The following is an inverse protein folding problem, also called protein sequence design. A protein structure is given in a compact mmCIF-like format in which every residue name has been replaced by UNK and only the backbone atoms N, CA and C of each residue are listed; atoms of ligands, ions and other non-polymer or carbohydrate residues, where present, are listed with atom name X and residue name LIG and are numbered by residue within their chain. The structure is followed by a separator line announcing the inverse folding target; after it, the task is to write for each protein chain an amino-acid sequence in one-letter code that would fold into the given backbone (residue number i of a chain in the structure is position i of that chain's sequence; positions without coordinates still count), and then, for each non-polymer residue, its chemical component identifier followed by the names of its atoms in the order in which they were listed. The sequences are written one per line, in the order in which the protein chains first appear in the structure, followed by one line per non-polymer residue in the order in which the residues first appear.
data_IF_583368074069
#
_entry.id   IF_583368074069
#
_cell.length_a   1.000
_cell.length_b   1.000
_cell.length_c   1.000
_cell.angle_alpha   90.00
_cell.angle_beta   90.00
_cell.angle_gamma   90.00
#
_symmetry.space_group_name_H-M   'P 1'
#
loop_
_entity.id
_entity.type
_entity.pdbx_description
1 polymer ?
#
# COMPACT_ATOMS: atom_id res chain seq x y z
N UNK A 1 6.98 -8.27 -20.85
CA UNK A 1 5.94 -8.71 -19.43
C UNK A 1 6.80 -8.62 -18.58
N UNK A 2 8.24 -8.69 -17.90
CA UNK A 2 8.68 -8.71 -16.66
C UNK A 2 8.74 -7.08 -16.76
N UNK A 3 9.49 -6.66 -17.49
CA UNK A 3 9.57 -5.38 -17.15
C UNK A 3 8.13 -4.28 -16.57
N UNK A 4 7.41 -4.75 -17.44
CA UNK A 4 5.83 -3.99 -17.27
C UNK A 4 5.14 -4.87 -15.90
N UNK A 5 5.58 -5.65 -15.31
CA UNK A 5 5.40 -6.00 -14.20
C UNK A 5 6.03 -5.38 -12.96
N UNK A 6 7.13 -5.50 -13.50
CA UNK A 6 8.20 -4.13 -12.29
C UNK A 6 7.87 -2.76 -12.49
N UNK A 7 7.16 -2.26 -12.99
CA UNK A 7 6.24 -0.63 -13.35
C UNK A 7 5.36 -1.12 -12.84
N UNK A 8 4.78 -1.71 -13.03
CA UNK A 8 3.45 -1.83 -12.14
C UNK A 8 3.39 -2.10 -10.64
N UNK A 9 4.36 -3.00 -10.55
CA UNK A 9 4.69 -2.37 -8.81
C UNK A 9 5.52 -1.51 -8.00
N UNK A 10 6.19 -0.76 -9.04
CA UNK A 10 7.00 0.45 -8.67
C UNK A 10 5.10 1.80 -8.35
N UNK A 11 4.47 1.50 -9.52
CA UNK A 11 3.21 2.27 -9.57
C UNK A 11 2.70 2.24 -8.61
N UNK A 12 1.70 1.15 -8.33
CA UNK A 12 1.42 1.01 -7.08
C UNK A 12 1.63 1.54 -5.50
N UNK A 13 3.25 1.11 -5.45
CA UNK A 13 3.88 1.26 -4.37
C UNK A 13 4.72 2.89 -4.13
N UNK A 14 4.48 3.36 -5.50
CA UNK A 14 4.50 5.07 -5.12
C UNK A 14 3.85 6.06 -4.27
N UNK A 15 2.54 5.69 -4.63
CA UNK A 15 1.48 6.33 -3.83
C UNK A 15 1.67 6.67 -2.26
N UNK A 16 1.79 5.36 -1.90
CA UNK A 16 1.92 5.08 -0.39
C UNK A 16 3.27 5.38 0.18
N UNK A 17 4.39 5.24 -0.63
CA UNK A 17 5.47 6.16 -0.33
C UNK A 17 5.45 7.59 -0.29
N UNK A 18 5.66 7.86 -1.63
CA UNK A 18 4.71 9.43 -1.40
C UNK A 18 4.09 9.95 -0.16
N UNK A 19 3.00 9.26 -0.24
CA UNK A 19 1.94 9.80 1.12
C UNK A 19 2.77 9.66 2.48
N UNK A 20 3.42 8.26 2.61
CA UNK A 20 3.85 8.25 3.80
C UNK A 20 5.43 9.12 4.35
N UNK A 21 5.88 8.99 3.44
CA UNK A 21 7.18 10.05 3.09
C UNK A 21 6.51 11.59 3.87
N UNK A 22 5.24 11.74 3.54
CA UNK A 22 4.65 13.35 3.11
C UNK A 22 4.03 13.22 5.04
N UNK A 23 3.44 12.46 5.54
CA UNK A 23 2.89 12.03 6.70
C UNK A 23 4.13 12.17 7.77
N UNK A 24 5.34 12.33 7.53
CA UNK A 24 6.73 12.21 8.15
C UNK A 24 6.53 13.95 8.42
N UNK A 25 5.99 14.65 7.74
CA UNK A 25 6.31 15.96 7.44
C UNK A 25 4.99 16.64 8.25
N UNK A 26 3.89 15.67 8.49
CA UNK A 26 2.64 16.76 8.87
C UNK A 26 2.36 15.28 10.08
N UNK A 27 2.57 15.55 11.22
CA UNK A 27 2.56 14.40 11.96
C UNK A 27 1.58 15.15 12.40
N UNK A 28 1.39 16.54 12.84
CA UNK A 28 0.18 16.98 13.89
C UNK A 28 -1.51 16.96 13.26
N UNK A 29 -0.97 17.35 12.19
CA UNK A 29 -2.03 17.14 11.00
C UNK A 29 -3.18 15.52 10.77
N UNK A 30 -1.92 14.72 10.75
CA UNK A 30 -2.27 13.87 10.45
C UNK A 30 -2.73 12.91 11.62
N UNK A 31 -2.17 12.63 12.50
CA UNK A 31 -3.07 12.60 14.00
C UNK A 31 -4.33 12.93 13.95
N UNK A 32 -4.75 14.41 14.36
CA UNK A 32 -5.49 15.28 14.40
C UNK A 32 -7.13 14.28 13.24
N UNK A 33 -7.02 14.09 12.29
CA UNK A 33 -7.29 13.71 11.37
C UNK A 33 -8.09 12.33 11.61
N UNK A 34 -6.66 11.35 11.76
CA UNK A 34 -7.17 10.19 12.30
C UNK A 34 -8.29 9.99 13.54
N UNK A 35 -7.48 11.17 14.81
CA UNK A 35 -8.87 11.24 16.04
C UNK A 35 -9.88 11.71 15.91
N UNK A 36 -9.84 12.47 14.68
CA UNK A 36 -11.64 13.09 13.85
C UNK A 36 -12.59 11.44 13.40
N UNK A 37 -11.88 10.11 13.34
CA UNK A 37 -12.48 9.54 12.82
C UNK A 37 -12.55 8.10 13.45
N UNK A 38 -11.86 8.52 15.14
CA UNK A 38 -11.95 7.29 15.85
C UNK A 38 -10.78 6.66 16.50
N UNK A 39 -9.24 6.89 15.13
CA UNK A 39 -8.66 5.83 14.95
C UNK A 39 -7.10 6.57 16.43
N UNK A 40 -6.79 5.30 17.11
CA UNK A 40 -6.16 6.35 18.68
C UNK A 40 -4.62 6.14 17.50
N UNK A 41 -4.09 7.42 18.39
CA UNK A 41 -2.70 8.44 18.14
C UNK A 41 -1.92 7.06 17.87
N UNK A 42 -1.66 6.38 18.85
CA UNK A 42 -0.65 5.41 19.21
C UNK A 42 -0.74 4.54 17.87
N UNK A 43 -1.52 4.45 16.94
CA UNK A 43 -1.53 3.42 15.43
C UNK A 43 -0.64 4.49 14.27
N UNK A 44 -0.42 5.97 14.85
CA UNK A 44 0.12 6.46 13.66
C UNK A 44 2.00 5.98 13.09
N UNK A 45 2.49 5.44 13.88
CA UNK A 45 4.08 5.16 13.88
C UNK A 45 3.73 3.23 13.24
N UNK A 46 2.88 2.56 13.85
CA UNK A 46 2.41 1.91 13.19
C UNK A 46 2.04 1.68 11.61
N UNK A 47 1.27 2.43 11.30
CA UNK A 47 0.49 2.76 10.13
C UNK A 47 1.83 3.99 8.62
N UNK A 48 2.66 4.26 9.45
CA UNK A 48 3.77 4.68 8.69
C UNK A 48 4.79 3.76 8.31
N UNK A 49 4.82 2.88 9.56
CA UNK A 49 5.44 1.48 9.06
C UNK A 49 4.88 0.83 8.02
N UNK A 50 4.18 0.68 7.85
CA UNK A 50 3.19 -0.46 7.30
C UNK A 50 3.60 0.29 5.44
N UNK A 51 3.08 1.63 5.80
CA UNK A 51 3.09 2.34 4.22
C UNK A 51 4.57 2.93 3.56
N UNK A 52 5.46 2.80 4.52
CA UNK A 52 6.71 2.51 3.49
C UNK A 52 7.20 1.52 3.55
N UNK A 53 7.44 0.45 4.48
CA UNK A 53 8.26 -0.51 3.94
C UNK A 53 7.19 -1.80 3.37
N UNK A 54 6.35 -2.00 3.69
CA UNK A 54 5.94 -2.56 2.26
C UNK A 54 5.63 -2.26 0.95
N UNK A 55 5.56 -1.09 0.83
CA UNK A 55 5.62 -0.82 -0.60
C UNK A 55 7.22 -0.73 -1.15
N UNK A 56 8.17 -0.69 -0.62
CA UNK A 56 9.79 -0.91 -0.79
C UNK A 56 9.62 -2.71 -0.95
N UNK A 57 9.36 -3.05 -0.26
CA UNK A 57 9.36 -4.68 -0.56
C UNK A 57 9.03 -4.79 -1.74
N UNK A 58 7.52 -4.46 -2.17
CA UNK A 58 7.21 -4.61 -3.36
C UNK A 58 7.87 -4.02 -4.56
N UNK A 59 8.77 -2.99 -4.22
CA UNK A 59 9.54 -2.11 -5.39
C UNK A 59 10.77 -3.28 -5.67
N UNK A 60 11.37 -3.93 -4.79
CA UNK A 60 12.41 -4.85 -4.89
C UNK A 60 11.95 -6.09 -5.09
N UNK A 61 10.59 -6.87 -4.92
CA UNK A 61 10.22 -7.78 -5.11
C UNK A 61 10.71 -9.24 -4.22
N UNK A 62 10.50 -8.30 -2.62
CA UNK A 62 10.47 -9.28 -1.60
C UNK A 62 9.62 -9.54 -0.69
N UNK A 63 9.57 -11.10 -0.40
CA UNK A 63 8.33 -11.67 -0.10
C UNK A 63 6.83 -10.61 -0.38
N UNK A 64 6.83 -11.02 -2.03
CA UNK A 64 6.43 -10.17 -3.02
C UNK A 64 4.48 -10.39 -2.71
N UNK A 65 4.09 -11.58 -2.68
CA UNK A 65 2.73 -12.04 -2.00
C UNK A 65 2.64 -11.67 -0.62
N UNK A 66 3.26 -11.60 0.84
CA UNK A 66 3.08 -10.79 2.04
C UNK A 66 2.89 -9.89 1.89
N UNK A 67 3.82 -8.94 1.17
CA UNK A 67 3.70 -7.53 1.42
C UNK A 67 2.73 -7.04 0.29
N UNK A 68 2.04 -7.58 -0.68
CA UNK A 68 0.96 -7.25 -1.49
C UNK A 68 -0.18 -7.44 -0.52
N UNK A 69 -0.42 -8.68 -0.12
CA UNK A 69 -1.29 -8.85 0.67
C UNK A 69 -1.87 -8.14 1.95
N UNK A 70 -0.48 -7.62 2.82
CA UNK A 70 -0.18 -6.42 4.07
C UNK A 70 -1.03 -5.43 3.46
N UNK A 71 -0.50 -5.06 2.13
CA UNK A 71 -1.08 -3.49 1.39
C UNK A 71 -2.88 -3.23 0.74
N UNK A 72 -3.30 -4.76 0.70
CA UNK A 72 -4.64 -4.90 0.35
C UNK A 72 -5.48 -4.76 1.42
N UNK A 73 -5.04 -5.44 2.60
CA UNK A 73 -5.63 -4.97 3.82
C UNK A 73 -5.34 -3.81 4.30
N UNK A 74 -4.45 -3.21 4.43
CA UNK A 74 -4.33 -2.05 4.85
C UNK A 74 -4.83 -0.45 4.26
N UNK A 75 -5.17 -0.82 2.44
CA UNK A 75 -5.67 -0.30 1.98
C UNK A 75 -7.69 -0.07 2.02
N UNK A 76 -7.81 -1.56 2.09
CA UNK A 76 -9.24 -2.03 2.47
C UNK A 76 -9.59 -0.91 3.82
N UNK A 77 -8.78 -1.24 4.91
CA UNK A 77 -8.96 -0.81 5.86
C UNK A 77 -9.04 1.23 6.23
N UNK A 78 -8.10 1.36 5.10
CA UNK A 78 -8.22 2.93 5.08
C UNK A 78 -9.36 3.31 4.76
N UNK A 79 -9.85 2.53 3.34
CA UNK A 79 -11.02 3.12 2.73
C UNK A 79 -12.08 2.75 3.33
N UNK A 80 -12.61 1.81 4.36
CA UNK A 80 -13.57 1.39 4.96
C UNK A 80 -13.55 2.73 6.31
N UNK A 81 -12.99 2.82 6.97
CA UNK A 81 -12.43 3.94 8.30
C UNK A 81 -12.63 5.54 7.70
N UNK A 82 -11.72 5.46 6.53
CA UNK A 82 -11.67 7.30 6.21
C UNK A 82 -12.51 7.73 5.26
N UNK A 83 -13.13 6.53 4.16
CA UNK A 83 -13.44 7.16 2.54
C UNK A 83 -15.20 6.57 2.47
N UNK A 84 -15.98 6.27 3.71
CA UNK A 84 -17.37 6.08 3.46
C UNK A 84 -18.58 6.72 3.58
N UNK A 85 -17.88 7.95 4.14
CA UNK A 85 -18.80 9.49 3.59
C UNK A 85 -19.16 9.78 2.24
N UNK A 86 -20.31 8.79 1.77
CA UNK A 86 -20.90 9.20 0.27
C UNK A 86 -21.84 9.97 0.12
N UNK A 87 -21.79 10.76 0.92
CA UNK A 87 -22.69 12.13 0.76
C UNK A 87 -21.77 13.20 -0.12
N UNK A 88 -20.72 13.09 0.54
CA UNK A 88 -19.37 13.55 -0.21
C UNK A 88 -18.86 13.38 -1.71
N UNK A 89 -19.27 13.84 -2.54
CA UNK A 89 -19.27 12.88 -4.23
C UNK A 89 -17.35 12.35 -4.21
N UNK A 90 -16.39 13.81 -3.69
CA UNK A 90 -15.01 13.08 -3.48
C UNK A 90 -15.06 11.64 -2.51
N UNK A 91 -15.41 11.26 -1.43
CA UNK A 91 -15.35 10.13 -0.69
C UNK A 91 -15.37 9.26 -1.28
N UNK A 92 -16.71 9.01 -2.26
CA UNK A 92 -16.80 8.11 -2.85
C UNK A 92 -16.21 8.20 -3.82
N UNK A 93 -15.25 8.85 -4.97
CA UNK A 93 -14.05 8.64 -5.38
C UNK A 93 -13.05 8.07 -5.14
N UNK A 94 -12.62 8.61 -3.86
CA UNK A 94 -11.61 7.98 -3.32
C UNK A 94 -11.78 6.42 -2.71
N UNK A 95 -13.19 6.48 -2.27
CA UNK A 95 -13.28 5.02 -2.00
C UNK A 95 -13.49 3.66 -3.17
N UNK A 96 -13.50 4.03 -4.36
CA UNK A 96 -13.31 3.97 -5.11
C UNK A 96 -11.73 3.58 -6.08
N UNK A 97 -10.81 4.48 -5.80
CA UNK A 97 -9.51 4.46 -6.29
C UNK A 97 -9.17 3.08 -5.27
N UNK A 98 -9.42 3.34 -3.86
CA UNK A 98 -8.52 2.10 -3.38
C UNK A 98 -9.02 1.14 -3.51
N UNK A 99 -10.34 0.51 -3.87
CA UNK A 99 -10.52 -0.36 -4.38
C UNK A 99 -10.34 -1.28 -4.96
N UNK A 100 -9.62 0.00 -6.65
CA UNK A 100 -8.97 -0.47 -7.53
C UNK A 100 -7.73 -0.30 -7.34
N UNK A 101 -7.05 -0.01 -6.03
CA UNK A 101 -5.47 -0.25 -5.98
C UNK A 101 -5.71 -1.68 -4.98
N UNK A 102 -6.32 -1.72 -4.32
CA UNK A 102 -6.30 -3.07 -3.36
C UNK A 102 -6.43 -4.41 -4.55
N UNK A 103 -7.67 -4.18 -5.90
CA UNK A 103 -7.43 -4.84 -6.29
C UNK A 103 -6.42 -5.16 -7.49
N UNK A 104 -5.29 -4.50 -7.75
CA UNK A 104 -3.93 -4.40 -8.60
C UNK A 104 -3.12 -5.01 -7.61
N UNK A 105 -3.53 -4.83 -6.29
CA UNK A 105 -2.03 -5.66 -4.68
C UNK A 105 -2.78 -7.48 -5.50
N UNK A 106 -4.52 -6.98 -5.50
CA UNK A 106 -4.58 -9.21 -5.37
C UNK A 106 -4.00 -9.19 -6.51
N UNK A 107 -4.03 -8.74 -7.87
CA UNK A 107 -3.44 -9.29 -8.54
C UNK A 107 -1.43 -9.95 -8.57
N UNK A 108 -1.01 -9.22 -7.91
CA UNK A 108 0.06 -9.65 -7.61
C UNK A 108 0.05 -10.25 -6.42
N UNK A 109 -0.84 -10.63 -5.55
CA UNK A 109 -1.09 -12.00 -4.68
C UNK A 109 -1.17 -13.40 -5.61
N UNK A 110 -2.22 -12.93 -6.62
CA UNK A 110 -2.11 -14.28 -7.17
C UNK A 110 -0.67 -14.68 -8.35
N UNK A 111 -0.16 -13.75 -8.87
CA UNK A 111 1.10 -13.55 -9.92
C UNK A 111 2.54 -14.17 -8.69
N UNK A 112 2.67 -13.75 -7.60
CA UNK A 112 4.10 -12.96 -6.93
C UNK A 112 4.32 -11.91 -8.37
N UNK A 113 5.67 -12.08 -7.87
CA UNK A 113 6.78 -11.24 -8.80
C UNK A 113 7.64 -12.17 -9.51
N UNK A 114 8.03 -11.31 -10.75
CA UNK A 114 8.59 -11.96 -11.97
C UNK A 114 10.31 -11.66 -11.64
N UNK A 115 11.09 -12.21 -13.04
CA UNK A 115 12.23 -12.43 -13.39
C UNK A 115 12.70 -10.85 -12.60
N UNK A 116 12.59 -9.93 -12.63
CA UNK A 116 12.90 -8.54 -12.06
C UNK A 116 12.69 -8.41 -10.73
N UNK A 117 13.09 -9.53 -10.08
CA UNK A 117 12.60 -9.39 -8.42
C UNK A 117 13.39 -10.28 -7.55
N UNK A 118 13.67 -9.13 -5.96
CA UNK A 118 14.48 -10.06 -5.29
C UNK A 118 14.05 -11.38 -4.94
N UNK A 119 12.76 -11.85 -4.98
CA UNK A 119 11.79 -13.39 -4.63
C UNK A 119 12.99 -14.10 -5.78
N UNK A 120 12.90 -13.86 -6.91
CA UNK A 120 13.61 -14.94 -7.94
C UNK A 120 15.06 -14.77 -7.78
N UNK A 121 15.74 -13.92 -7.45
CA UNK A 121 17.17 -14.14 -7.83
C UNK A 121 17.24 -15.01 -6.25
N UNK A 122 16.79 -14.72 -5.08
CA UNK A 122 16.77 -15.70 -4.02
C UNK A 122 16.34 -16.96 -4.47
N UNK A 123 15.27 -17.29 -4.74
CA UNK A 123 14.84 -18.66 -5.39
C UNK A 123 15.87 -19.35 -6.70
N UNK A 124 16.45 -18.88 -7.50
CA UNK A 124 17.56 -19.09 -8.39
C UNK A 124 18.44 -19.32 -7.98
N UNK A 125 19.18 -18.40 -7.03
CA UNK A 125 20.49 -18.91 -6.10
C UNK A 125 20.51 -19.84 -5.43
N UNK A 126 19.24 -20.77 -4.56
CA UNK A 126 19.45 -21.46 -3.90
C UNK A 126 18.62 -23.11 -4.45
N UNK A 127 18.29 -22.78 -5.71
CA UNK A 127 18.56 -23.95 -6.86
C UNK A 127 19.79 -24.54 -7.20
#
# INVERSE_FOLDING_TARGET
MHIIELIGRIFLSALFLIEGIGKLFTQEQVIAYMEDYGVPSILFIPAIVVEILFPLLLIVGYKTKLAASVMTLFTLTVAIIFHTDFGDGMQLIFFLKDIAIAGGFMIVIAHGSNKFSLDHFLKSNSE
#
